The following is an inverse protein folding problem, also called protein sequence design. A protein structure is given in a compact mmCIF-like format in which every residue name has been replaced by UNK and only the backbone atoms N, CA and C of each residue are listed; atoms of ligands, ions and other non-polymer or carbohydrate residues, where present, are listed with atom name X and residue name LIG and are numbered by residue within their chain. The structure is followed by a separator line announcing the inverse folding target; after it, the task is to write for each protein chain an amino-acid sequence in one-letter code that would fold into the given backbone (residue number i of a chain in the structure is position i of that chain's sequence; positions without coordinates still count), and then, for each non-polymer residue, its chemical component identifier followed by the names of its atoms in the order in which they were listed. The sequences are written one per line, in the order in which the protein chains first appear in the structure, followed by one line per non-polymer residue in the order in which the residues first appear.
data_IF_626709201743
#
_entry.id   IF_626709201743
#
_cell.length_a   1.000
_cell.length_b   1.000
_cell.length_c   1.000
_cell.angle_alpha   90.00
_cell.angle_beta   90.00
_cell.angle_gamma   90.00
#
_symmetry.space_group_name_H-M   'P 1'
#
loop_
_entity.id
_entity.type
_entity.pdbx_description
1 polymer ?
#
# COMPACT_ATOMS: atom_id res chain seq x y z
N UNK A 1 -49.94 -64.17 17.91
CA UNK A 1 -50.42 -64.30 18.90
C UNK A 1 -48.94 -65.65 18.76
N UNK A 2 -48.37 -65.64 19.87
CA UNK A 2 -46.79 -66.13 20.38
C UNK A 2 -45.49 -65.76 20.19
N UNK A 3 -44.76 -65.82 20.80
CA UNK A 3 -44.34 -66.33 21.85
C UNK A 3 -42.96 -65.54 22.53
N UNK A 4 -43.25 -65.52 23.91
CA UNK A 4 -42.42 -65.71 25.07
C UNK A 4 -40.66 -64.64 25.49
N UNK A 5 -41.04 -64.02 26.31
CA UNK A 5 -39.80 -63.59 27.52
C UNK A 5 -39.05 -64.70 27.82
N UNK A 6 -37.89 -64.42 28.30
CA UNK A 6 -36.73 -64.34 29.27
C UNK A 6 -35.22 -63.60 29.06
N UNK A 7 -35.12 -62.39 29.91
CA UNK A 7 -35.34 -62.81 31.42
C UNK A 7 -33.67 -63.12 31.40
N UNK A 8 -32.91 -61.95 31.46
CA UNK A 8 -31.42 -61.28 33.15
C UNK A 8 -30.69 -62.58 32.43
N UNK A 9 -29.14 -61.66 32.32
CA UNK A 9 -28.07 -62.32 33.35
C UNK A 9 -27.25 -60.95 33.68
N UNK A 10 -26.42 -60.44 34.72
CA UNK A 10 -26.37 -59.10 35.47
C UNK A 10 -25.04 -59.92 35.88
N UNK A 11 -23.63 -58.84 35.23
CA UNK A 11 -22.64 -58.73 35.82
C UNK A 11 -21.73 -60.01 36.63
N UNK A 12 -20.29 -59.47 35.91
CA UNK A 12 -19.29 -59.31 37.16
C UNK A 12 -17.65 -60.16 36.01
N UNK A 13 -16.69 -59.08 36.34
CA UNK A 13 -15.70 -58.98 35.41
C UNK A 13 -14.38 -59.63 36.14
N UNK A 14 -13.08 -59.52 34.76
CA UNK A 14 -11.71 -59.10 35.74
C UNK A 14 -10.54 -58.91 34.46
N UNK A 15 -9.97 -57.57 34.76
CA UNK A 15 -8.30 -57.43 34.37
C UNK A 15 -7.69 -58.13 33.29
N UNK A 16 -7.44 -57.26 32.50
CA UNK A 16 -6.05 -57.37 31.35
C UNK A 16 -5.93 -55.80 30.56
N UNK A 17 -5.34 -55.11 31.92
CA UNK A 17 -4.19 -53.57 31.14
C UNK A 17 -2.98 -53.91 30.20
N UNK A 18 -3.75 -53.47 29.17
CA UNK A 18 -1.94 -53.17 27.98
C UNK A 18 -2.53 -52.09 28.53
N UNK A 19 -1.16 -51.55 28.85
CA UNK A 19 -0.35 -50.43 29.10
C UNK A 19 0.47 -50.46 27.65
N UNK A 20 -0.13 -49.48 26.61
CA UNK A 20 0.77 -48.58 25.36
C UNK A 20 0.99 -47.74 26.12
N UNK A 21 1.97 -47.42 26.05
CA UNK A 21 2.88 -46.57 26.31
C UNK A 21 2.64 -45.53 25.20
N UNK A 22 2.02 -44.31 25.10
CA UNK A 22 1.66 -43.80 23.77
C UNK A 22 2.53 -42.38 24.56
N UNK A 23 3.51 -42.15 24.31
CA UNK A 23 4.07 -40.95 24.51
C UNK A 23 3.82 -39.56 25.24
N UNK A 24 5.31 -39.09 26.19
CA UNK A 24 4.46 -37.80 27.42
C UNK A 24 3.35 -36.61 26.49
N UNK A 25 2.32 -36.01 27.19
CA UNK A 25 1.11 -35.03 27.08
C UNK A 25 2.15 -33.79 26.60
N UNK A 26 1.88 -33.84 25.01
CA UNK A 26 2.32 -32.86 24.30
C UNK A 26 1.71 -31.98 23.99
N UNK A 27 0.50 -32.00 24.87
CA UNK A 27 -0.91 -31.26 24.92
C UNK A 27 -0.79 -29.74 25.98
N UNK A 28 0.50 -29.78 26.70
CA UNK A 28 0.46 -29.04 27.26
C UNK A 28 1.96 -28.16 26.52
N UNK A 29 2.74 -28.67 25.98
CA UNK A 29 3.45 -27.96 25.16
C UNK A 29 2.76 -27.11 23.85
N UNK A 30 1.95 -27.64 23.42
CA UNK A 30 1.27 -27.27 22.25
C UNK A 30 0.15 -26.11 22.88
N UNK A 31 -0.36 -26.01 23.97
CA UNK A 31 -0.99 -24.99 24.65
C UNK A 31 0.32 -23.95 25.14
N UNK A 32 1.53 -23.99 25.49
CA UNK A 32 2.39 -22.80 25.65
C UNK A 32 2.62 -22.65 24.13
N UNK A 33 3.17 -23.44 23.10
CA UNK A 33 3.31 -23.10 21.84
C UNK A 33 2.09 -22.12 20.99
N UNK A 34 1.21 -22.42 21.34
CA UNK A 34 -0.12 -21.20 20.63
C UNK A 34 -0.04 -20.02 21.27
N UNK A 35 0.73 -20.32 22.68
CA UNK A 35 0.49 -18.60 23.44
C UNK A 35 2.03 -17.84 22.93
N UNK A 36 2.77 -18.44 22.30
CA UNK A 36 4.13 -17.83 21.44
C UNK A 36 3.69 -17.70 20.26
N UNK A 37 2.53 -17.90 19.61
CA UNK A 37 1.67 -17.54 18.32
C UNK A 37 1.03 -16.30 18.52
N UNK A 38 1.93 -15.29 18.75
CA UNK A 38 1.83 -13.95 18.56
C UNK A 38 1.43 -13.49 17.35
N UNK A 39 -0.02 -14.43 16.79
CA UNK A 39 -0.03 -14.05 15.19
C UNK A 39 0.13 -12.55 15.36
N UNK A 40 0.84 -11.73 14.41
CA UNK A 40 1.27 -10.59 13.96
C UNK A 40 0.25 -9.60 13.69
N UNK A 41 -0.82 -10.75 12.80
CA UNK A 41 -2.53 -9.34 12.34
C UNK A 41 -3.03 -9.04 13.53
N UNK A 42 -3.44 -9.61 14.83
CA UNK A 42 -3.95 -8.56 15.64
C UNK A 42 -3.30 -7.67 16.06
N UNK A 43 -2.02 -7.33 15.87
CA UNK A 43 -1.29 -6.10 16.43
C UNK A 43 -2.04 -5.27 15.61
N UNK A 44 -1.48 -5.39 14.41
CA UNK A 44 -1.85 -4.64 13.21
C UNK A 44 -3.26 -4.09 13.26
N UNK A 45 -3.88 -4.83 12.88
CA UNK A 45 -5.44 -5.25 12.56
C UNK A 45 -5.85 -3.93 14.32
N UNK A 46 -5.78 -4.03 15.24
CA UNK A 46 -5.54 -3.34 16.49
C UNK A 46 -5.49 -1.90 16.35
N UNK A 47 -3.67 -1.55 15.68
CA UNK A 47 -3.84 -0.05 15.36
C UNK A 47 -4.41 0.60 14.25
N UNK A 48 -4.73 -0.72 13.25
CA UNK A 48 -5.21 -0.31 11.92
C UNK A 48 -7.02 0.66 12.12
N UNK A 49 -7.60 -0.01 13.23
CA UNK A 49 -8.98 0.61 13.83
C UNK A 49 -8.92 1.61 14.51
N UNK A 50 -7.53 1.70 15.26
CA UNK A 50 -7.48 3.29 15.77
C UNK A 50 -7.20 4.15 15.16
N UNK A 51 -6.48 3.92 14.40
CA UNK A 51 -5.48 5.20 12.93
C UNK A 51 -6.82 5.62 12.27
N UNK A 52 -7.60 4.57 12.04
CA UNK A 52 -9.00 4.57 10.88
C UNK A 52 -10.06 5.86 11.80
N UNK A 53 -10.01 5.78 13.27
CA UNK A 53 -11.26 6.08 13.99
C UNK A 53 -10.20 7.49 14.44
N UNK A 54 -8.75 7.81 14.63
CA UNK A 54 -8.33 9.02 14.77
C UNK A 54 -8.05 9.67 13.32
N UNK A 55 -8.16 9.14 12.01
CA UNK A 55 -8.17 9.74 10.95
C UNK A 55 -9.57 10.35 10.45
N UNK A 56 -11.09 9.45 10.99
CA UNK A 56 -11.98 10.29 10.91
C UNK A 56 -12.20 11.30 11.96
N UNK A 57 -11.97 11.63 13.08
CA UNK A 57 -12.08 12.56 14.03
C UNK A 57 -11.53 13.66 13.71
N UNK A 58 -9.78 13.99 12.80
CA UNK A 58 -9.41 14.61 12.05
C UNK A 58 -10.16 15.18 11.43
N UNK A 59 -10.49 14.10 10.17
CA UNK A 59 -11.51 14.92 9.01
C UNK A 59 -12.76 15.25 9.04
N UNK A 60 -13.18 14.85 10.46
CA UNK A 60 -14.50 15.64 10.71
C UNK A 60 -14.32 16.94 11.70
N UNK A 61 -12.93 17.23 12.27
CA UNK A 61 -12.93 18.54 12.88
C UNK A 61 -12.62 19.49 11.82
N UNK A 62 -13.65 20.49 11.66
CA UNK A 62 -13.84 21.45 11.19
C UNK A 62 -12.65 22.45 10.73
N UNK A 63 -11.78 23.06 12.46
CA UNK A 63 -11.02 23.83 12.38
C UNK A 63 -9.74 23.29 11.93
N UNK A 64 -9.85 21.37 11.75
CA UNK A 64 -8.42 21.00 11.07
C UNK A 64 -8.68 21.00 9.25
N UNK A 65 -10.36 20.92 8.80
CA UNK A 65 -10.21 20.70 7.50
C UNK A 65 -10.24 22.43 6.89
N UNK A 66 -10.46 23.23 7.58
CA UNK A 66 -10.10 24.92 7.55
C UNK A 66 -8.68 24.68 6.95
N UNK A 67 -7.32 24.06 7.77
CA UNK A 67 -6.16 24.43 7.64
C UNK A 67 -5.67 23.86 6.36
N UNK A 68 -6.30 23.58 4.82
CA UNK A 68 -6.04 23.59 4.03
C UNK A 68 -6.49 24.71 3.12
N UNK A 69 -5.30 25.51 3.66
CA UNK A 69 -5.17 26.96 3.40
C UNK A 69 -4.40 26.74 1.91
N UNK A 70 -4.43 26.36 0.63
CA UNK A 70 -3.90 26.47 -0.50
C UNK A 70 -4.59 27.62 -1.29
N UNK A 71 -5.30 28.54 -0.51
CA UNK A 71 -5.85 29.93 -1.18
C UNK A 71 -4.70 30.94 -0.80
N UNK A 72 -3.46 31.33 -1.65
CA UNK A 72 -3.01 32.33 -1.75
C UNK A 72 -3.67 33.69 -1.09
N UNK A 73 -3.62 33.92 0.06
CA UNK A 73 -4.44 35.07 0.66
C UNK A 73 -3.30 36.14 0.57
N UNK A 74 -3.81 37.27 -0.06
CA UNK A 74 -3.09 38.78 -0.41
C UNK A 74 -3.43 39.29 0.61
N UNK A 75 -2.31 39.33 1.76
CA UNK A 75 -2.48 39.77 2.95
C UNK A 75 -2.03 41.18 2.61
N UNK A 76 -2.84 42.45 2.89
CA UNK A 76 -2.65 43.55 2.87
C UNK A 76 -1.24 44.23 4.03
N UNK A 77 -0.34 44.44 3.30
CA UNK A 77 0.85 44.64 3.69
C UNK A 77 2.28 44.24 3.78
N UNK A 78 1.78 43.05 2.96
CA UNK A 78 3.22 42.32 3.33
C UNK A 78 3.73 42.17 1.96
N UNK A 79 4.68 42.15 1.23
CA UNK A 79 5.61 41.49 -0.35
C UNK A 79 4.85 40.52 -0.63
N UNK A 80 4.63 40.88 -1.93
CA UNK A 80 4.11 39.83 -2.81
C UNK A 80 5.08 37.99 -2.70
N UNK A 81 4.31 37.18 -2.28
CA UNK A 81 4.68 36.02 -2.42
C UNK A 81 3.63 34.72 -1.64
N UNK A 82 3.49 33.66 -1.53
CA UNK A 82 3.49 33.30 -0.41
C UNK A 82 3.55 32.28 0.88
N UNK A 83 2.86 32.89 1.63
CA UNK A 83 2.97 32.66 3.53
C UNK A 83 1.82 31.52 3.89
N UNK A 84 2.79 30.70 4.56
CA UNK A 84 2.46 30.29 5.78
C UNK A 84 2.19 30.40 6.88
N UNK A 85 1.54 29.70 7.95
CA UNK A 85 1.44 29.80 9.04
C UNK A 85 2.30 28.87 9.75
N UNK A 86 3.27 29.40 10.72
CA UNK A 86 4.49 28.31 11.79
C UNK A 86 4.10 28.96 13.09
N UNK A 87 4.68 27.91 13.65
CA UNK A 87 4.77 28.40 14.95
C UNK A 87 6.23 28.58 15.36
N UNK A 88 6.78 29.87 16.24
CA UNK A 88 7.81 29.82 16.82
C UNK A 88 8.90 28.81 17.05
N UNK A 89 9.71 28.98 17.68
CA UNK A 89 10.71 28.05 18.01
C UNK A 89 10.24 27.37 19.43
N UNK A 90 9.46 28.26 20.54
CA UNK A 90 8.74 27.48 21.49
C UNK A 90 7.55 27.05 20.93
N UNK A 91 6.95 26.36 20.53
CA UNK A 91 5.62 26.38 19.62
C UNK A 91 4.51 26.97 20.64
N UNK A 92 4.61 28.33 20.69
CA UNK A 92 3.73 29.37 21.50
C UNK A 92 2.92 30.42 20.55
N UNK A 93 3.66 31.29 19.91
CA UNK A 93 3.89 31.76 18.85
C UNK A 93 4.00 31.59 17.63
N UNK A 94 2.09 32.40 16.72
CA UNK A 94 2.06 32.12 15.58
C UNK A 94 2.57 33.31 14.54
N UNK A 95 3.72 32.65 13.66
CA UNK A 95 4.29 33.80 12.76
C UNK A 95 3.83 33.51 11.31
N UNK A 96 4.01 34.55 10.58
CA UNK A 96 3.98 34.22 9.00
C UNK A 96 5.57 34.25 8.49
N UNK A 97 5.53 32.87 7.67
CA UNK A 97 7.04 32.90 6.84
C UNK A 97 6.21 32.89 5.56
N UNK A 98 7.02 33.33 4.71
CA UNK A 98 7.46 33.50 3.07
C UNK A 98 7.59 32.00 3.09
N UNK A 99 6.83 31.10 2.15
CA UNK A 99 6.87 30.30 1.64
C UNK A 99 7.94 30.73 0.42
N UNK A 100 9.09 31.04 0.53
CA UNK A 100 9.89 31.02 -0.70
C UNK A 100 10.06 29.21 -1.36
N UNK A 101 9.34 29.02 -2.36
CA UNK A 101 10.11 28.19 -3.14
C UNK A 101 11.24 28.39 -3.77
N UNK A 102 12.19 27.59 -3.05
CA UNK A 102 13.66 27.89 -4.01
C UNK A 102 13.15 27.15 -5.63
N UNK A 103 12.97 28.40 -6.23
CA UNK A 103 13.20 27.85 -7.95
C UNK A 103 14.58 27.02 -7.77
N UNK A 104 14.77 26.02 -7.92
CA UNK A 104 15.59 24.93 -8.19
C UNK A 104 16.09 25.68 -9.64
N UNK A 105 16.42 26.64 -9.44
CA UNK A 105 17.77 27.05 -10.53
C UNK A 105 18.33 25.61 -11.00
N UNK A 106 18.17 25.28 -12.42
CA UNK A 106 18.70 24.61 -12.65
C UNK A 106 19.67 23.11 -12.24
N UNK A 107 18.70 21.97 -11.62
CA UNK A 107 20.16 21.24 -10.52
C UNK A 107 21.14 20.75 -11.45
N UNK A 108 21.60 21.11 -12.32
CA UNK A 108 22.70 20.85 -13.18
C UNK A 108 24.10 22.18 -13.12
N UNK A 109 23.23 23.16 -13.10
CA UNK A 109 23.83 24.52 -13.37
C UNK A 109 24.96 24.98 -12.42
N UNK A 110 25.11 23.93 -11.65
CA UNK A 110 26.75 23.92 -10.69
C UNK A 110 27.55 23.11 -10.70
N UNK A 111 27.04 21.95 -11.76
CA UNK A 111 27.81 20.87 -12.36
C UNK A 111 28.73 21.04 -13.15
N UNK A 112 30.00 21.21 -12.95
CA UNK A 112 30.99 20.63 -14.74
C UNK A 112 31.17 19.07 -14.52
N UNK A 113 30.41 18.74 -15.83
CA UNK A 113 30.87 16.80 -15.48
C UNK A 113 32.48 16.97 -16.44
N UNK A 114 33.03 15.57 -15.84
CA UNK A 114 34.11 15.46 -16.25
C UNK A 114 34.53 14.66 -17.40
N UNK A 115 35.60 14.83 -18.18
CA UNK A 115 35.82 14.15 -19.36
C UNK A 115 35.78 12.64 -19.30
N UNK A 116 35.11 11.74 -19.60
CA UNK A 116 34.24 10.70 -19.60
C UNK A 116 34.89 9.36 -21.35
N UNK A 117 35.76 8.68 -20.41
CA UNK A 117 36.61 7.70 -22.26
C UNK A 117 35.90 6.88 -21.89
N UNK A 118 35.24 5.58 -22.46
CA UNK A 118 34.76 4.71 -22.49
C UNK A 118 35.16 3.40 -22.86
N UNK A 119 35.32 2.55 -22.07
CA UNK A 119 36.12 1.34 -22.57
C UNK A 119 35.33 0.98 -23.92
N UNK A 120 35.80 0.10 -24.61
CA UNK A 120 35.42 -0.65 -26.13
C UNK A 120 33.76 -1.37 -25.53
N UNK A 121 33.01 -1.13 -26.40
CA UNK A 121 31.79 -1.34 -26.10
C UNK A 121 30.86 -0.56 -25.66
N UNK A 122 31.33 0.25 -24.91
CA UNK A 122 30.44 1.40 -24.07
C UNK A 122 30.10 2.67 -24.57
N UNK A 123 29.71 3.19 -24.80
CA UNK A 123 29.07 4.45 -25.58
C UNK A 123 28.31 5.55 -24.56
N UNK A 124 29.31 6.62 -24.70
CA UNK A 124 28.67 7.88 -23.78
C UNK A 124 27.39 8.19 -24.11
N UNK A 125 26.59 8.15 -22.91
CA UNK A 125 24.81 8.79 -23.51
C UNK A 125 24.32 9.62 -22.26
N UNK A 126 23.78 10.33 -22.67
CA UNK A 126 22.94 11.40 -21.80
C UNK A 126 21.46 10.43 -21.39
N UNK A 127 21.04 10.32 -20.08
CA UNK A 127 20.06 10.26 -19.60
C UNK A 127 19.14 11.38 -18.94
N UNK A 128 17.60 11.41 -19.34
CA UNK A 128 16.95 12.28 -18.78
C UNK A 128 16.97 11.81 -17.16
N UNK A 129 16.74 13.54 -16.41
CA UNK A 129 17.21 13.81 -15.20
C UNK A 129 18.55 13.29 -14.60
N UNK A 130 19.53 12.79 -15.53
CA UNK A 130 20.86 13.26 -14.68
C UNK A 130 21.42 13.90 -15.48
N UNK A 131 22.46 14.77 -14.76
CA UNK A 131 23.42 15.69 -14.89
C UNK A 131 24.46 15.85 -15.51
N UNK A 132 25.07 14.68 -15.58
CA UNK A 132 26.14 14.08 -16.15
C UNK A 132 25.99 12.99 -16.92
N UNK A 133 26.70 13.08 -18.25
CA UNK A 133 26.50 11.48 -19.37
C UNK A 133 27.36 10.58 -18.30
N UNK A 134 26.88 9.20 -19.16
CA UNK A 134 27.76 8.02 -18.46
C UNK A 134 27.76 6.91 -19.59
N UNK A 135 28.38 5.86 -19.48
CA UNK A 135 29.32 5.16 -19.87
C UNK A 135 28.22 3.66 -19.98
N UNK A 136 27.34 3.69 -20.95
CA UNK A 136 26.28 2.08 -21.06
C UNK A 136 26.03 2.09 -22.64
N UNK A 137 26.61 0.14 -22.04
CA UNK A 137 26.80 -0.43 -23.43
C UNK A 137 25.53 -0.93 -24.16
N UNK A 138 25.41 -0.45 -25.61
CA UNK A 138 23.84 -0.75 -26.01
C UNK A 138 23.52 -1.79 -26.70
N UNK A 139 24.65 -3.16 -26.49
CA UNK A 139 24.49 -4.26 -26.54
C UNK A 139 23.35 -4.90 -25.29
N UNK A 140 23.75 -4.13 -24.50
CA UNK A 140 22.51 -5.10 -22.83
C UNK A 140 21.49 -3.79 -23.25
N UNK A 141 20.31 -4.78 -24.15
CA UNK A 141 18.93 -4.82 -23.75
C UNK A 141 18.50 -4.59 -22.08
N UNK A 142 18.80 -3.52 -21.09
CA UNK A 142 17.87 -3.51 -20.12
C UNK A 142 16.34 -3.37 -20.25
N UNK A 143 15.42 -3.86 -20.68
CA UNK A 143 14.25 -4.14 -21.03
C UNK A 143 13.84 -3.38 -19.91
N UNK A 144 12.92 -1.83 -20.09
CA UNK A 144 12.30 -1.94 -19.00
C UNK A 144 11.21 -2.37 -18.69
N UNK A 145 11.39 -3.03 -17.59
CA UNK A 145 10.65 -4.09 -16.79
C UNK A 145 9.09 -3.69 -16.39
N UNK A 146 9.19 -2.17 -16.45
CA UNK A 146 8.20 -1.46 -16.39
C UNK A 146 7.54 -0.67 -16.84
N UNK A 147 6.80 -0.53 -18.68
CA UNK A 147 6.20 -0.05 -19.37
C UNK A 147 5.33 1.30 -18.49
N UNK A 148 5.42 1.63 -17.77
CA UNK A 148 4.61 2.69 -16.68
C UNK A 148 3.00 1.76 -17.22
N UNK A 149 2.17 2.86 -17.24
CA UNK A 149 0.94 2.90 -17.54
C UNK A 149 0.25 2.67 -18.97
N UNK A 150 1.34 2.28 -19.99
CA UNK A 150 1.11 2.37 -21.30
C UNK A 150 1.63 0.81 -21.90
N UNK A 151 2.07 0.32 -21.15
CA UNK A 151 2.46 -1.37 -21.29
C UNK A 151 0.87 -2.04 -21.58
N UNK A 152 1.98 -3.56 -22.21
CA UNK A 152 0.74 -5.07 -22.24
C UNK A 152 -0.51 -4.91 -21.30
N UNK A 153 0.28 -4.72 -20.02
CA UNK A 153 -0.53 -4.69 -18.67
C UNK A 153 -0.56 -2.84 -18.64
N UNK A 154 -0.94 -2.47 -18.91
CA UNK A 154 -0.86 -1.12 -18.72
C UNK A 154 -2.45 -0.45 -18.55
N UNK A 155 -2.49 0.59 -18.16
CA UNK A 155 -3.87 0.97 -18.54
C UNK A 155 -4.46 1.55 -19.84
N UNK A 156 -5.33 1.83 -19.78
CA UNK A 156 -6.07 2.32 -21.41
C UNK A 156 -7.15 3.58 -21.04
N UNK A 157 -7.06 4.96 -21.61
CA UNK A 157 -7.84 5.96 -21.24
C UNK A 157 -9.41 5.07 -21.19
N UNK A 158 -10.41 5.72 -20.26
CA UNK A 158 -11.71 5.42 -20.13
C UNK A 158 -12.31 5.81 -21.82
N UNK A 159 -13.12 5.24 -22.26
CA UNK A 159 -13.84 5.89 -22.97
C UNK A 159 -14.94 6.72 -22.73
N UNK A 160 -15.60 6.65 -21.90
CA UNK A 160 -16.36 7.20 -21.17
C UNK A 160 -16.65 8.24 -19.95
N UNK A 161 -15.53 8.49 -19.24
CA UNK A 161 -14.92 9.18 -18.33
C UNK A 161 -13.58 10.06 -18.55
N UNK A 162 -13.75 11.70 -18.68
CA UNK A 162 -12.61 12.23 -18.94
C UNK A 162 -11.62 12.10 -17.75
N UNK A 163 -10.22 11.69 -18.04
CA UNK A 163 -8.92 11.82 -17.03
C UNK A 163 -9.02 10.33 -16.15
N UNK A 164 -9.54 9.66 -16.41
CA UNK A 164 -9.62 8.10 -16.09
C UNK A 164 -8.93 7.39 -16.71
N UNK A 165 -8.21 6.58 -16.63
CA UNK A 165 -7.00 4.78 -16.74
C UNK A 165 -7.60 4.12 -16.80
N UNK A 166 -7.88 3.12 -17.22
CA UNK A 166 -8.35 1.92 -17.03
C UNK A 166 -7.62 0.50 -17.06
N UNK A 167 -7.02 -0.01 -16.28
CA UNK A 167 -6.03 -0.96 -16.03
C UNK A 167 -6.86 -1.95 -16.43
N UNK A 168 -6.04 -3.40 -17.08
CA UNK A 168 -6.34 -4.90 -17.32
C UNK A 168 -7.39 -5.23 -15.96
N UNK A 169 -8.14 -5.77 -15.82
CA UNK A 169 -8.51 -6.45 -14.51
C UNK A 169 -8.38 -8.17 -14.57
N UNK A 170 -7.79 -8.44 -13.20
CA UNK A 170 -7.26 -9.67 -13.05
C UNK A 170 -8.16 -10.57 -12.97
N UNK A 171 -9.83 -10.17 -13.28
CA UNK A 171 -11.07 -11.78 -12.99
C UNK A 171 -10.64 -12.76 -13.71
N UNK A 172 -10.89 -13.95 -12.58
CA UNK A 172 -11.14 -14.97 -13.26
C UNK A 172 -12.56 -15.45 -14.09
N UNK A 173 -13.25 -14.71 -14.28
CA UNK A 173 -14.81 -14.33 -14.67
C UNK A 173 -14.84 -13.16 -15.80
N UNK A 174 -15.43 -13.47 -16.34
CA UNK A 174 -15.79 -12.65 -17.22
C UNK A 174 -15.77 -11.43 -16.95
N UNK A 175 -15.60 -9.84 -17.46
CA UNK A 175 -15.57 -8.71 -16.55
C UNK A 175 -16.95 -8.11 -17.42
N UNK A 176 -17.23 -7.01 -16.49
CA UNK A 176 -18.63 -6.36 -17.00
C UNK A 176 -17.82 -4.91 -17.49
N UNK A 177 -18.40 -4.43 -18.55
CA UNK A 177 -17.46 -3.48 -19.38
C UNK A 177 -17.93 -2.50 -19.75
N UNK A 178 -17.86 -1.03 -19.24
CA UNK A 178 -18.74 0.08 -19.14
C UNK A 178 -19.30 0.42 -20.12
N UNK A 179 -20.56 0.91 -20.24
CA UNK A 179 -21.47 1.41 -21.12
C UNK A 179 -22.33 2.83 -20.62
N UNK A 180 -22.82 3.33 -21.22
CA UNK A 180 -23.35 4.61 -21.50
C UNK A 180 -24.68 4.43 -20.43
N UNK A 181 -25.52 3.04 -20.06
CA UNK A 181 -26.37 2.43 -19.37
C UNK A 181 -26.04 2.51 -17.84
N UNK A 182 -24.58 1.82 -17.39
CA UNK A 182 -24.17 1.09 -16.21
C UNK A 182 -23.23 2.07 -15.44
N UNK A 183 -23.02 3.38 -16.07
CA UNK A 183 -22.30 4.80 -15.39
C UNK A 183 -21.18 4.58 -14.78
N UNK A 184 -20.58 3.37 -15.05
CA UNK A 184 -19.20 2.64 -14.70
C UNK A 184 -18.05 3.19 -16.08
N UNK A 185 -16.78 3.73 -15.39
CA UNK A 185 -15.74 4.63 -16.06
C UNK A 185 -14.84 3.13 -16.62
N UNK A 186 -14.62 2.08 -16.55
CA UNK A 186 -13.85 1.05 -16.90
C UNK A 186 -14.65 -0.27 -16.31
N UNK A 187 -13.90 -1.53 -16.76
CA UNK A 187 -14.54 -2.65 -16.87
C UNK A 187 -14.50 -3.19 -14.75
N UNK A 188 -15.18 -4.09 -14.68
CA UNK A 188 -15.42 -4.16 -13.37
C UNK A 188 -15.47 -5.74 -13.28
N UNK A 189 -14.88 -6.32 -12.38
CA UNK A 189 -15.06 -7.89 -11.85
C UNK A 189 -16.49 -7.92 -11.64
N UNK A 190 -17.23 -8.90 -12.10
CA UNK A 190 -18.74 -9.28 -11.09
C UNK A 190 -18.35 -9.57 -9.89
N UNK A 191 -20.10 -9.51 -9.08
CA UNK A 191 -19.50 -9.97 -7.94
C UNK A 191 -19.26 -11.19 -7.70
N UNK A 192 -18.66 -11.91 -6.72
CA UNK A 192 -18.01 -13.23 -6.47
C UNK A 192 -19.84 -14.56 -6.85
#
# INVERSE_FOLDING_TARGET
MQRTCLVLIALVGAAGALKVDSSPDVSAQVAEEARENIQIHDGFLSQEQKDAEEVKAVKANKALSALDLRETVAVQGLPAGEWTMALDKGMKTQMLVQVKTPVIKDPCGGITCGALTCPGGFAVTEVEGHCCPYCVNPAIKVESAITGATGSAGGKASTFCQDVWCFPTMCAKAIANPSASNGQCCPVCPAL
#
